data_IF_962219627087
#
_entry.id   IF_962219627087
#
_cell.length_a   1.000
_cell.length_b   1.000
_cell.length_c   1.000
_cell.angle_alpha   90.00
_cell.angle_beta   90.00
_cell.angle_gamma   90.00
#
_symmetry.space_group_name_H-M   'P 1'
#
loop_
_entity.id
_entity.type
_entity.pdbx_description
1 polymer ?
#
# COMPACT_ATOMS: atom_id res chain seq x y z
N UNK A 1 -7.91 14.01 -0.22
CA UNK A 1 -7.56 13.12 -0.54
C UNK A 1 -6.33 12.08 -0.57
N UNK A 2 -6.42 10.67 -0.70
CA UNK A 2 -5.24 9.96 -0.85
C UNK A 2 -3.94 9.95 -1.32
N UNK A 3 -4.03 10.66 -2.48
CA UNK A 3 -3.13 11.02 -3.45
C UNK A 3 -2.09 12.46 -2.74
N UNK A 4 -2.85 13.09 -2.12
CA UNK A 4 -1.89 14.62 -1.09
C UNK A 4 -1.45 13.32 0.02
N UNK A 5 -1.77 12.73 0.81
CA UNK A 5 -0.74 12.05 1.53
C UNK A 5 0.04 11.47 1.21
N UNK A 6 0.28 10.38 -0.01
CA UNK A 6 1.21 10.34 -0.74
C UNK A 6 2.41 11.36 -1.19
N UNK A 7 2.07 12.55 -1.81
CA UNK A 7 2.47 13.45 -2.42
C UNK A 7 3.41 14.21 -0.74
N UNK A 8 2.50 14.46 0.06
CA UNK A 8 3.01 14.72 1.36
C UNK A 8 3.67 14.12 2.22
N UNK A 9 4.46 12.96 1.50
CA UNK A 9 5.49 12.73 2.55
C UNK A 9 4.53 11.47 4.13
N UNK A 10 3.79 11.26 4.18
CA UNK A 10 2.76 10.06 5.10
C UNK A 10 2.76 9.00 4.49
N UNK A 11 2.98 8.72 3.41
CA UNK A 11 2.99 7.33 3.55
C UNK A 11 4.07 7.15 3.23
N UNK A 12 4.80 6.19 3.82
CA UNK A 12 5.72 4.89 3.50
C UNK A 12 5.81 3.14 3.24
N UNK A 13 6.14 3.08 2.17
CA UNK A 13 6.51 2.21 1.70
C UNK A 13 7.75 0.90 1.92
N UNK A 14 7.62 -0.27 3.13
CA UNK A 14 9.02 -0.82 3.45
C UNK A 14 10.04 0.00 4.29
N UNK A 15 9.84 1.08 5.11
CA UNK A 15 10.67 2.04 5.61
C UNK A 15 10.80 3.01 5.01
N UNK A 16 10.80 3.30 3.60
CA UNK A 16 10.56 4.12 2.15
C UNK A 16 9.69 5.47 2.29
N UNK A 17 9.53 6.10 1.92
CA UNK A 17 9.21 7.48 1.53
C UNK A 17 9.04 7.26 0.38
N UNK A 18 7.55 6.99 -0.20
CA UNK A 18 6.88 7.09 -1.66
C UNK A 18 6.20 8.37 -1.76
N UNK A 19 6.16 9.39 -2.37
CA UNK A 19 5.46 9.99 -3.03
C UNK A 19 4.79 9.71 -4.80
N UNK A 20 5.35 8.65 -5.47
CA UNK A 20 4.23 8.71 -6.24
C UNK A 20 3.34 7.55 -5.85
N UNK A 21 2.24 8.29 -6.48
CA UNK A 21 0.61 7.64 -6.24
C UNK A 21 0.39 6.16 -7.00
N UNK A 22 1.36 6.02 -7.95
CA UNK A 22 1.07 5.05 -9.29
C UNK A 22 2.43 3.58 -8.57
N UNK A 23 3.16 4.15 -7.43
CA UNK A 23 4.47 3.10 -6.75
C UNK A 23 3.51 1.72 -7.19
N UNK A 24 3.93 0.71 -7.95
CA UNK A 24 3.41 -0.41 -7.89
C UNK A 24 3.94 -1.55 -6.48
N UNK A 25 3.15 -1.97 -5.58
CA UNK A 25 3.05 -2.75 -4.42
C UNK A 25 3.39 -3.98 -4.60
N UNK A 26 4.47 -4.98 -4.20
CA UNK A 26 4.98 -6.37 -4.29
C UNK A 26 4.02 -7.31 -2.66
N UNK A 27 4.34 -8.36 -3.15
CA UNK A 27 3.72 -8.74 -1.64
C UNK A 27 4.93 -9.12 -0.69
N UNK A 28 4.78 -9.11 0.70
CA UNK A 28 5.69 -8.58 1.84
C UNK A 28 5.66 -7.39 1.82
N UNK A 29 5.11 -6.37 0.77
CA UNK A 29 5.56 -4.91 1.23
C UNK A 29 4.80 -4.59 2.61
N UNK A 30 5.23 -3.39 3.43
CA UNK A 30 4.86 -2.89 4.43
C UNK A 30 4.58 -1.26 4.28
N UNK A 31 3.00 -1.14 4.52
CA UNK A 31 2.71 -0.14 4.23
C UNK A 31 2.45 0.83 5.93
N UNK A 32 3.42 1.55 5.78
CA UNK A 32 3.09 2.90 7.43
C UNK A 32 2.32 4.07 6.43
N UNK A 33 1.68 4.43 7.21
CA UNK A 33 0.57 5.55 6.66
C UNK A 33 0.64 6.69 8.53
N UNK A 34 1.01 7.70 8.63
CA UNK A 34 0.72 8.63 9.50
C UNK A 34 -0.16 8.71 10.09
N UNK A 35 -0.41 8.51 11.30
CA UNK A 35 -2.00 8.79 11.71
C UNK A 35 -2.88 7.34 11.49
N UNK A 36 -3.10 6.46 10.93
CA UNK A 36 -3.35 5.38 10.38
C UNK A 36 -2.93 3.85 11.09
N UNK A 37 -1.85 3.82 10.90
CA UNK A 37 -0.58 2.81 11.43
C UNK A 37 0.07 1.61 10.30
N UNK A 38 0.06 1.00 10.43
CA UNK A 38 0.99 -0.30 9.22
C UNK A 38 -0.15 -1.31 8.59
N UNK A 39 -0.04 -1.56 7.67
CA UNK A 39 -1.06 -2.39 7.12
C UNK A 39 0.41 -3.88 5.78
N UNK A 40 0.23 -4.43 6.07
CA UNK A 40 1.07 -5.56 5.25
C UNK A 40 0.55 -6.04 3.95
N UNK A 41 0.79 -6.20 2.59
CA UNK A 41 0.58 -6.61 1.64
C UNK A 41 0.70 -8.10 1.90
N UNK A 42 -0.13 -9.08 2.54
CA UNK A 42 0.08 -10.47 2.60
C UNK A 42 0.11 -11.26 1.14
N UNK A 43 -0.80 -11.39 0.50
CA UNK A 43 -0.89 -12.16 -1.14
C UNK A 43 -1.60 -11.04 -1.78
N UNK A 44 -1.40 -11.16 -3.21
CA UNK A 44 -1.84 -11.01 -4.33
C UNK A 44 -2.45 -12.37 -4.57
N UNK A 45 -4.09 -12.35 -4.50
CA UNK A 45 -4.63 -13.36 -4.46
C UNK A 45 -4.76 -13.48 -6.60
N UNK A 46 -4.45 -12.50 -7.54
CA UNK A 46 -4.67 -12.38 -8.62
C UNK A 46 -5.53 -11.36 -9.23
N UNK A 47 -5.99 -11.23 -10.36
CA UNK A 47 -6.50 -10.51 -11.36
C UNK A 47 -7.74 -11.24 -11.83
N UNK A 48 -8.69 -10.56 -11.94
CA UNK A 48 -9.99 -11.07 -12.06
C UNK A 48 -10.17 -10.86 -13.81
N UNK A 49 -10.89 -11.17 -14.42
CA UNK A 49 -11.15 -11.12 -15.90
C UNK A 49 -11.49 -9.58 -16.74
N UNK A 50 -12.01 -9.04 -15.43
CA UNK A 50 -11.92 -7.42 -15.96
C UNK A 50 -11.25 -6.35 -14.95
N UNK A 51 -9.79 -7.42 -14.88
CA UNK A 51 -8.46 -6.20 -14.80
C UNK A 51 -8.79 -5.90 -13.20
N UNK A 52 -9.55 -6.51 -12.00
CA UNK A 52 -9.77 -5.97 -10.70
C UNK A 52 -8.83 -6.85 -9.85
N UNK A 53 -7.30 -6.45 -9.39
CA UNK A 53 -6.57 -7.17 -8.51
C UNK A 53 -7.21 -7.79 -7.02
N UNK A 54 -7.57 -8.74 -6.92
CA UNK A 54 -7.45 -9.37 -5.24
C UNK A 54 -6.14 -9.01 -4.65
N UNK A 55 -6.27 -8.42 -3.25
CA UNK A 55 -5.10 -8.28 -2.62
C UNK A 55 -6.04 -8.89 -1.05
N UNK A 56 -4.70 -9.30 -0.27
CA UNK A 56 -5.08 -9.88 1.22
C UNK A 56 -4.25 -8.55 1.79
N UNK A 57 -4.77 -7.81 2.75
CA UNK A 57 -4.18 -7.32 3.61
C UNK A 57 -4.54 -7.13 5.14
N UNK A 58 -3.21 -7.58 5.67
CA UNK A 58 -2.97 -7.82 7.22
C UNK A 58 -2.60 -6.42 7.95
N UNK A 59 -3.75 -6.15 8.82
CA UNK A 59 -3.44 -4.57 9.45
C UNK A 59 -2.57 -5.08 10.62
N UNK A 60 -1.63 -4.31 10.93
CA UNK A 60 -1.05 -4.16 12.64
C UNK A 60 -1.71 -3.43 13.60
N UNK A 61 -2.41 -4.14 14.58
CA UNK A 61 -2.77 -3.43 15.32
C UNK A 61 -1.96 -3.24 16.48
#
# INVERSE_FOLDING_TARGET
>A
KMVEQIKGEKVKVNWKTVINPSFQLKEGDVLSVRGRGRVVLEAVLGETKKGRKSVLLKRYV
#
